data_IF_524004185971
#
_entry.id   IF_524004185971
#
_cell.length_a   1.000
_cell.length_b   1.000
_cell.length_c   1.000
_cell.angle_alpha   90.00
_cell.angle_beta   90.00
_cell.angle_gamma   90.00
#
_symmetry.space_group_name_H-M   'P 1'
#
loop_
_entity.id
_entity.type
_entity.pdbx_description
1 polymer ?
#
# COMPACT_ATOMS: atom_id res chain seq x y z
N UNK A 1 10.67 -14.81 43.95
CA UNK A 1 9.26 -14.91 43.58
C UNK A 1 9.26 -12.94 42.95
N UNK A 2 9.58 -12.16 43.93
CA UNK A 2 9.38 -10.74 43.18
C UNK A 2 10.32 -10.61 41.91
N UNK A 3 11.34 -10.95 42.07
CA UNK A 3 12.36 -10.92 40.02
C UNK A 3 11.42 -11.54 39.09
N UNK A 4 10.85 -12.75 39.49
CA UNK A 4 9.94 -13.32 38.65
C UNK A 4 8.54 -12.46 38.07
N UNK A 5 8.04 -11.55 39.13
CA UNK A 5 7.03 -10.72 39.07
C UNK A 5 7.28 -9.60 38.18
N UNK A 6 8.33 -8.55 39.03
CA UNK A 6 9.06 -7.59 37.90
C UNK A 6 9.58 -8.05 36.47
N UNK A 7 9.99 -9.47 36.38
CA UNK A 7 10.31 -9.81 34.95
C UNK A 7 9.22 -9.53 33.97
N UNK A 8 8.11 -10.53 34.43
CA UNK A 8 6.60 -10.38 33.72
C UNK A 8 6.31 -9.05 33.14
N UNK A 9 6.52 -8.23 34.80
CA UNK A 9 5.95 -6.55 34.46
C UNK A 9 6.92 -5.98 33.60
N UNK A 10 7.86 -6.17 33.39
CA UNK A 10 9.16 -5.51 32.18
C UNK A 10 8.29 -6.49 31.08
N UNK A 11 8.46 -7.28 30.56
CA UNK A 11 7.75 -7.85 29.52
C UNK A 11 6.55 -7.56 28.88
N UNK A 12 5.51 -7.44 30.19
CA UNK A 12 4.68 -6.59 28.94
C UNK A 12 4.63 -5.09 28.99
N UNK A 13 5.19 -4.40 29.82
CA UNK A 13 5.54 -3.18 29.58
C UNK A 13 6.31 -2.88 28.25
N UNK A 14 7.37 -4.11 28.00
CA UNK A 14 7.99 -4.20 26.51
C UNK A 14 7.10 -4.44 25.15
N UNK A 15 6.58 -5.28 25.43
CA UNK A 15 5.44 -5.42 24.15
C UNK A 15 3.95 -4.55 24.50
N UNK A 16 3.45 -3.36 25.46
CA UNK A 16 3.28 -2.37 24.63
C UNK A 16 3.23 -1.43 24.26
N UNK A 17 4.94 -1.14 24.85
CA UNK A 17 5.81 0.41 24.64
C UNK A 17 6.03 -0.46 23.15
N UNK A 18 6.57 -1.39 22.74
CA UNK A 18 7.16 -1.71 21.33
C UNK A 18 6.83 -1.33 20.14
N UNK A 19 5.19 -1.50 19.81
CA UNK A 19 4.71 -0.71 19.05
C UNK A 19 5.04 0.68 18.55
N UNK A 20 4.82 1.32 19.60
CA UNK A 20 4.84 2.90 19.61
C UNK A 20 6.37 3.15 18.82
N UNK A 21 7.67 2.53 18.68
CA UNK A 21 8.71 2.15 18.61
C UNK A 21 8.85 2.38 17.43
N UNK A 22 8.19 1.63 16.82
CA UNK A 22 8.36 0.93 14.76
C UNK A 22 7.76 2.13 14.60
N UNK A 23 8.52 2.96 14.00
CA UNK A 23 8.44 3.77 12.68
C UNK A 23 8.13 2.74 11.20
N UNK A 24 6.89 3.33 10.48
CA UNK A 24 6.87 2.74 9.23
C UNK A 24 6.92 3.66 8.13
N UNK A 25 7.74 3.44 7.01
CA UNK A 25 7.57 4.46 5.65
C UNK A 25 6.54 4.39 5.35
N UNK A 26 6.20 5.83 5.24
CA UNK A 26 4.70 6.19 4.50
C UNK A 26 4.28 5.33 2.68
N UNK A 27 5.46 5.27 2.19
CA UNK A 27 5.20 4.69 1.11
C UNK A 27 5.86 3.34 0.87
N UNK A 28 5.73 2.36 0.94
CA UNK A 28 6.31 1.19 0.89
C UNK A 28 5.61 0.26 -0.64
N UNK A 29 6.76 -0.03 -1.44
CA UNK A 29 5.92 -0.83 -2.28
C UNK A 29 6.89 -2.76 -2.46
N UNK A 30 6.27 -3.37 -2.84
CA UNK A 30 6.87 -4.63 -2.53
C UNK A 30 6.72 -5.04 -4.06
N UNK A 31 8.54 -5.54 -4.44
CA UNK A 31 8.28 -6.10 -6.31
C UNK A 31 8.50 -7.46 -5.99
N UNK A 32 8.70 -7.92 -7.28
CA UNK A 32 9.39 -9.51 -7.12
C UNK A 32 8.77 -10.36 -8.35
N UNK A 33 9.29 -11.69 -8.81
CA UNK A 33 8.61 -12.17 -10.10
C UNK A 33 7.10 -12.83 -9.74
N UNK A 34 6.43 -12.88 -10.57
CA UNK A 34 5.36 -13.91 -9.98
C UNK A 34 5.31 -15.44 -9.50
N UNK A 35 4.63 -15.44 -8.37
CA UNK A 35 4.54 -16.57 -7.09
C UNK A 35 5.24 -16.11 -5.94
N UNK A 36 5.93 -14.97 -5.88
CA UNK A 36 7.09 -14.64 -4.67
C UNK A 36 6.29 -14.23 -3.50
N UNK A 37 5.19 -14.03 -3.38
CA UNK A 37 4.48 -14.10 -2.47
C UNK A 37 4.02 -12.11 -2.05
N UNK A 38 4.45 -11.37 -3.26
CA UNK A 38 4.27 -9.71 -3.03
C UNK A 38 3.00 -9.75 -2.76
N UNK A 39 1.88 -10.02 -3.34
CA UNK A 39 0.53 -9.80 -2.77
C UNK A 39 -0.20 -9.97 -1.54
N UNK A 40 0.26 -11.24 -1.04
CA UNK A 40 -0.03 -11.61 -0.08
C UNK A 40 0.88 -10.99 1.40
N UNK A 41 2.36 -10.66 1.32
CA UNK A 41 2.98 -9.58 2.53
C UNK A 41 2.20 -7.94 2.09
N UNK A 42 1.85 -7.77 0.91
CA UNK A 42 1.52 -6.26 0.93
C UNK A 42 0.02 -6.00 1.60
N UNK A 43 -0.43 -7.03 1.07
CA UNK A 43 -2.43 -6.75 1.58
C UNK A 43 -2.01 -7.00 3.53
N UNK A 44 -0.73 -8.04 3.67
CA UNK A 44 -0.86 -8.08 5.41
C UNK A 44 -0.21 -7.15 5.49
N UNK A 45 0.52 -6.40 4.94
CA UNK A 45 1.08 -5.00 5.75
C UNK A 45 0.37 -3.73 5.34
N UNK A 46 -0.78 -3.74 4.66
CA UNK A 46 -1.97 -2.75 4.86
C UNK A 46 -2.86 -3.09 6.02
N UNK A 47 -3.05 -4.48 5.95
CA UNK A 47 -4.09 -4.46 6.96
C UNK A 47 -3.37 -4.47 8.67
N UNK A 48 -1.79 -4.39 8.83
CA UNK A 48 -1.22 -4.33 9.67
C UNK A 48 -1.24 -3.04 10.25
N UNK A 49 -0.91 -2.31 8.93
CA UNK A 49 -0.98 -0.57 8.93
C UNK A 49 -2.08 0.37 9.76
N UNK A 50 -3.07 -0.91 8.71
CA UNK A 50 -4.94 -0.23 9.11
C UNK A 50 -5.00 -0.09 10.98
N UNK A 51 -4.98 -1.50 11.34
CA UNK A 51 -5.00 -1.98 12.64
C UNK A 51 -3.79 -0.74 13.50
N UNK A 52 -2.60 -0.50 13.23
CA UNK A 52 -2.09 0.08 14.10
C UNK A 52 -2.82 1.78 14.42
N UNK A 53 -3.20 2.37 12.84
CA UNK A 53 -3.99 3.47 12.97
C UNK A 53 -4.99 3.74 13.57
N UNK A 54 -5.92 2.25 13.20
CA UNK A 54 -7.16 2.32 14.11
C UNK A 54 -7.31 2.18 15.57
N UNK A 55 -5.88 1.66 16.25
CA UNK A 55 -5.89 1.07 17.24
C UNK A 55 -5.61 2.70 18.27
N UNK A 56 -4.81 3.60 17.62
CA UNK A 56 -3.97 5.33 17.45
C UNK A 56 -5.68 6.04 17.51
N UNK A 57 -6.33 5.32 16.88
CA UNK A 57 -7.60 6.32 16.72
C UNK A 57 -8.54 6.12 17.66
N UNK A 58 -8.49 4.90 18.35
CA UNK A 58 -9.87 4.57 19.30
C UNK A 58 -9.27 4.72 20.45
N UNK A 59 -7.78 4.78 21.11
CA UNK A 59 -7.04 5.73 22.29
C UNK A 59 -7.25 7.08 22.17
N UNK A 60 -6.84 7.55 21.21
CA UNK A 60 -7.09 8.99 21.44
C UNK A 60 -8.58 9.62 21.51
N UNK A 61 -9.91 8.99 21.00
CA UNK A 61 -10.95 8.99 21.37
C UNK A 61 -11.58 8.42 22.26
N UNK A 62 -11.16 7.98 23.42
CA UNK A 62 -11.33 7.57 24.66
C UNK A 62 -10.27 8.88 25.37
N UNK A 63 -9.56 8.98 24.89
CA UNK A 63 -9.03 10.05 25.56
C UNK A 63 -9.36 11.52 25.27
N UNK A 64 -9.88 11.50 24.60
CA UNK A 64 -10.43 13.15 23.96
C UNK A 64 -12.04 12.69 23.18
N UNK A 65 -13.03 12.60 24.57
CA UNK A 65 -14.38 12.32 24.04
C UNK A 65 -14.67 13.47 23.47
N UNK A 66 -14.69 14.78 23.69
CA UNK A 66 -15.24 15.67 22.37
C UNK A 66 -14.41 16.35 21.29
N UNK A 67 -13.76 15.71 21.38
CA UNK A 67 -12.66 15.79 20.01
C UNK A 67 -12.15 14.50 19.73
N UNK A 68 -13.44 14.01 18.63
CA UNK A 68 -12.98 12.42 18.22
C UNK A 68 -12.77 12.99 16.59
N UNK A 69 -11.77 11.66 16.76
CA UNK A 69 -11.08 11.38 15.26
C UNK A 69 -11.76 10.43 14.55
N UNK A 70 -12.12 10.59 12.70
CA UNK A 70 -12.77 9.62 12.52
C UNK A 70 -11.95 8.57 12.21
N UNK A 71 -12.47 7.37 12.12
CA UNK A 71 -11.61 5.78 12.26
C UNK A 71 -11.39 5.78 10.92
N UNK A 72 -10.39 5.47 10.40
CA UNK A 72 -8.98 5.00 9.42
C UNK A 72 -10.28 3.78 8.66
N UNK A 73 -10.30 3.87 7.48
CA UNK A 73 -10.40 3.21 6.05
C UNK A 73 -9.20 2.53 5.57
N UNK A 74 -9.70 1.16 4.70
CA UNK A 74 -8.53 0.95 3.83
C UNK A 74 -8.90 0.77 2.31
N UNK A 75 -8.72 1.71 1.52
CA UNK A 75 -8.55 1.85 0.59
C UNK A 75 -7.86 1.01 -0.92
N UNK A 76 -8.52 0.73 -2.00
CA UNK A 76 -7.68 -0.58 -2.32
C UNK A 76 -8.08 -1.03 -3.70
N UNK A 77 -7.58 -0.86 -4.34
CA UNK A 77 -7.32 -0.92 -5.90
C UNK A 77 -8.31 -2.09 -7.05
N UNK A 78 -8.18 -3.20 -6.10
CA UNK A 78 -8.64 -4.36 -5.66
C UNK A 78 -9.55 -4.82 -4.52
N UNK A 79 -10.33 -5.55 -4.59
CA UNK A 79 -11.17 -5.89 -3.81
C UNK A 79 -10.71 -7.25 -2.89
N UNK A 80 -10.57 -6.58 -1.74
CA UNK A 80 -10.16 -6.95 -0.31
C UNK A 80 -10.82 -7.08 0.66
N UNK A 81 -10.85 -8.12 1.49
CA UNK A 81 -11.66 -8.01 2.80
C UNK A 81 -11.09 -8.15 4.36
N UNK A 82 -10.58 -7.19 4.94
CA UNK A 82 -10.30 -6.67 6.40
C UNK A 82 -10.45 -7.74 7.00
N UNK A 83 -11.60 -8.04 7.46
CA UNK A 83 -12.27 -9.33 8.55
C UNK A 83 -13.72 -9.60 7.88
N UNK A 84 -13.59 -10.83 8.75
CA UNK A 84 -15.11 -11.36 8.83
C UNK A 84 -16.74 -10.44 7.68
N UNK A 85 -16.44 -9.33 8.61
CA UNK A 85 -17.80 -8.32 8.38
C UNK A 85 -17.53 -7.36 7.61
N UNK A 86 -16.00 -6.87 6.89
CA UNK A 86 -15.58 -6.04 6.55
C UNK A 86 -14.34 -5.55 5.43
N UNK A 87 -14.82 -4.96 4.67
CA UNK A 87 -13.94 -4.97 3.22
C UNK A 87 -14.14 -3.31 3.07
N UNK A 88 -12.70 -3.89 2.32
CA UNK A 88 -11.94 -2.18 1.68
C UNK A 88 -12.78 -0.99 0.67
N UNK A 89 -12.67 -0.23 1.30
CA UNK A 89 -13.31 0.72 0.22
C UNK A 89 -12.68 0.69 -1.28
N UNK A 90 -13.54 0.90 -2.21
CA UNK A 90 -12.99 0.98 -3.18
C UNK A 90 -12.07 2.61 -4.06
N UNK A 91 -11.04 2.25 -3.96
CA UNK A 91 -9.70 3.31 -4.79
C UNK A 91 -10.76 4.28 -6.05
N UNK A 92 -10.78 5.03 -5.99
CA UNK A 92 -10.88 5.71 -7.16
C UNK A 92 -10.26 6.66 -7.77
N UNK A 93 -10.14 7.07 -8.76
CA UNK A 93 -9.16 8.28 -9.84
C UNK A 93 -9.12 9.06 -9.18
N UNK A 94 -10.38 9.70 -8.24
CA UNK A 94 -10.42 10.91 -7.60
C UNK A 94 -9.53 11.42 -6.19
N UNK A 95 -9.46 10.01 -5.63
CA UNK A 95 -8.78 9.65 -4.48
C UNK A 95 -7.62 9.86 -4.91
N UNK A 96 -6.99 9.37 -5.66
CA UNK A 96 -5.29 9.77 -6.72
C UNK A 96 -5.25 11.20 -6.57
N UNK A 97 -6.05 11.49 -7.37
CA UNK A 97 -5.80 13.18 -7.51
C UNK A 97 -6.16 14.12 -6.35
N UNK A 98 -7.09 13.66 -5.81
CA UNK A 98 -7.71 14.38 -5.03
C UNK A 98 -7.62 13.80 -3.10
N UNK A 99 -6.24 13.69 -2.74
CA UNK A 99 -5.83 12.75 -1.27
C UNK A 99 -7.08 12.94 -0.39
N UNK A 100 -7.55 15.01 -0.25
CA UNK A 100 -8.30 15.07 0.48
C UNK A 100 -9.77 14.27 0.89
N UNK A 101 -10.26 13.80 -0.24
CA UNK A 101 -11.27 13.15 0.26
C UNK A 101 -10.54 11.46 0.38
N UNK A 102 -9.48 11.39 1.19
CA UNK A 102 -9.30 10.24 1.99
C UNK A 102 -9.31 10.21 3.14
N UNK A 103 -10.18 9.59 3.76
CA UNK A 103 -10.24 9.58 5.62
C UNK A 103 -8.74 9.91 5.75
N UNK A 104 -8.76 10.62 7.05
CA UNK A 104 -7.40 11.06 7.89
C UNK A 104 -6.69 9.70 8.17
N UNK A 105 -5.60 9.33 7.98
CA UNK A 105 -5.05 7.89 9.03
C UNK A 105 -5.21 7.22 8.20
N UNK A 106 -5.73 6.91 6.89
CA UNK A 106 -6.67 5.70 6.46
C UNK A 106 -5.25 4.74 5.48
N UNK A 107 -5.16 3.83 5.24
CA UNK A 107 -4.39 3.06 4.39
C UNK A 107 -4.60 3.11 2.79
N UNK A 108 -3.82 3.36 1.40
CA UNK A 108 -4.04 3.15 0.40
C UNK A 108 -3.49 1.92 -0.59
N UNK A 109 -4.24 0.80 -0.63
CA UNK A 109 -3.29 -0.10 -1.31
C UNK A 109 -3.91 -0.30 -2.83
N UNK A 110 -2.19 -0.05 -3.06
CA UNK A 110 -2.62 -0.09 -4.71
C UNK A 110 -1.93 -1.08 -5.18
N UNK A 111 -2.66 -2.35 -6.29
CA UNK A 111 -2.16 -4.02 -6.51
C UNK A 111 -1.57 -3.13 -8.02
N UNK A 112 -0.45 -4.05 -8.45
CA UNK A 112 0.28 -4.16 -9.73
C UNK A 112 0.03 -2.13 -10.30
N UNK A 113 0.71 -1.52 -9.44
CA UNK A 113 0.94 -0.17 -9.55
C UNK A 113 1.11 0.22 -10.76
N UNK A 114 2.24 -0.14 -11.54
CA UNK A 114 2.44 -0.01 -12.73
C UNK A 114 1.67 0.18 -13.86
N UNK A 115 0.68 -0.63 -13.49
CA UNK A 115 -0.45 -1.21 -14.41
C UNK A 115 -1.91 0.32 -14.22
N UNK A 116 -1.78 0.53 -13.34
CA UNK A 116 -2.49 1.45 -12.33
C UNK A 116 -2.19 2.81 -12.61
N UNK A 117 -0.62 3.39 -12.67
CA UNK A 117 -0.06 4.24 -12.97
C UNK A 117 0.98 3.81 -14.07
N UNK A 118 0.92 3.23 -15.44
CA UNK A 118 1.58 3.33 -16.12
C UNK A 118 2.40 4.50 -16.68
N UNK A 119 3.86 4.75 -16.92
CA UNK A 119 4.59 6.02 -17.21
C UNK A 119 3.84 6.48 -18.81
N UNK A 120 3.57 5.24 -19.51
CA UNK A 120 2.97 5.97 -20.82
C UNK A 120 1.61 6.37 -20.82
N UNK A 121 0.33 6.16 -19.94
CA UNK A 121 -0.28 6.59 -19.71
C UNK A 121 -0.48 8.14 -18.96
N UNK A 122 0.66 8.37 -18.55
CA UNK A 122 1.07 9.94 -17.81
C UNK A 122 1.51 10.70 -18.95
N UNK A 123 1.05 10.61 -19.73
CA UNK A 123 1.78 11.81 -21.45
C UNK A 123 0.79 13.03 -20.85
N UNK A 124 -0.46 13.63 -19.66
CA UNK A 124 -0.46 14.63 -20.06
C UNK A 124 0.11 15.35 -18.31
N UNK A 125 0.72 15.89 -19.45
CA UNK A 125 1.40 16.97 -17.63
C UNK A 125 0.68 17.45 -16.56
N UNK A 126 -0.59 17.50 -16.39
CA UNK A 126 -0.83 18.13 -15.75
C UNK A 126 -1.51 17.19 -14.77
N UNK A 127 -2.20 16.22 -15.23
CA UNK A 127 -2.49 14.92 -14.36
C UNK A 127 -1.59 14.56 -13.33
N UNK A 128 -0.27 14.15 -14.23
CA UNK A 128 0.69 13.66 -13.50
C UNK A 128 1.55 14.92 -12.66
N UNK A 129 1.56 16.60 -12.76
CA UNK A 129 1.37 17.12 -12.37
C UNK A 129 1.26 16.93 -10.58
N UNK A 130 -0.20 16.92 -10.78
CA UNK A 130 -1.29 16.75 -9.67
C UNK A 130 -1.33 15.63 -8.86
N UNK A 131 -1.00 14.26 -9.29
CA UNK A 131 -0.75 13.00 -8.83
C UNK A 131 0.53 13.19 -8.13
N UNK A 132 1.76 13.70 -8.69
CA UNK A 132 2.91 13.98 -7.83
C UNK A 132 3.33 14.94 -6.60
N UNK A 133 1.98 15.93 -6.82
CA UNK A 133 2.07 16.78 -5.55
C UNK A 133 1.23 15.87 -4.38
N UNK A 134 -0.17 15.24 -5.21
CA UNK A 134 -0.68 14.41 -4.15
C UNK A 134 -0.33 13.25 -3.16
N UNK A 135 1.17 13.13 -3.99
CA UNK A 135 1.99 11.73 -2.97
C UNK A 135 3.07 12.63 -2.72
N UNK A 136 3.75 13.79 -2.93
CA UNK A 136 4.41 14.49 -2.19
C UNK A 136 3.81 14.96 -0.75
N UNK A 137 2.44 15.28 -0.49
CA UNK A 137 1.78 15.88 0.33
C UNK A 137 1.02 14.83 1.52
N UNK A 138 1.00 13.72 0.80
CA UNK A 138 0.23 12.56 1.23
C UNK A 138 0.13 12.43 2.40
N UNK A 139 1.15 12.45 3.46
CA UNK A 139 1.09 12.31 4.26
C UNK A 139 0.54 13.71 5.58
N UNK A 140 0.50 14.15 4.65
CA UNK A 140 0.13 16.01 5.29
C UNK A 140 -1.34 15.82 5.49
N UNK A 141 -1.85 15.70 3.93
CA UNK A 141 -3.80 15.52 3.99
C UNK A 141 -4.04 14.71 4.29
N UNK A 142 -3.61 13.22 4.56
CA UNK A 142 -3.97 12.19 5.19
C UNK A 142 -3.49 11.90 6.66
N UNK A 143 -3.05 13.44 7.26
CA UNK A 143 -2.33 13.34 8.78
C UNK A 143 -1.81 12.14 9.37
N UNK A 144 -0.94 11.57 8.53
CA UNK A 144 -0.69 10.03 8.82
C UNK A 144 -0.59 8.28 7.92
N UNK A 145 -1.70 8.88 6.76
CA UNK A 145 -2.01 7.60 6.46
C UNK A 145 -0.70 7.00 5.85
N UNK A 146 -0.97 5.88 5.20
CA UNK A 146 -0.05 5.06 4.74
C UNK A 146 -0.15 4.52 3.31
N UNK A 147 0.75 4.28 2.10
CA UNK A 147 0.46 3.96 1.10
C UNK A 147 1.24 2.71 0.82
N UNK A 148 0.90 1.63 0.30
CA UNK A 148 1.25 0.19 -0.19
C UNK A 148 0.88 -0.07 -1.05
N UNK A 149 1.76 -0.12 -1.82
CA UNK A 149 1.88 -0.84 -3.72
C UNK A 149 2.56 -2.17 -3.91
N UNK A 150 1.83 -2.96 -5.05
CA UNK A 150 3.04 -3.80 -5.40
C UNK A 150 3.19 -3.63 -7.27
N UNK A 151 4.19 -4.31 -7.29
CA UNK A 151 4.43 -4.25 -8.88
C UNK A 151 5.21 -5.40 -9.36
N UNK A 152 5.11 -5.84 -10.43
CA UNK A 152 6.21 -7.31 -10.94
C UNK A 152 7.78 -6.59 -10.79
N UNK A 153 7.77 -5.63 -11.22
CA UNK A 153 9.37 -4.77 -11.04
C UNK A 153 9.23 -3.19 -11.12
N UNK A 154 10.29 -2.93 -10.04
CA UNK A 154 10.26 -1.27 -9.83
C UNK A 154 10.39 -0.47 -11.34
N UNK A 155 10.53 -0.77 -12.28
CA UNK A 155 11.04 -0.12 -13.75
C UNK A 155 9.46 0.10 -14.61
N UNK A 156 8.83 -0.65 -14.15
CA UNK A 156 7.46 -0.34 -14.51
C UNK A 156 6.38 0.89 -14.13
N UNK A 157 6.69 1.46 -12.84
CA UNK A 157 6.61 2.65 -11.98
C UNK A 157 7.31 3.90 -12.24
N UNK A 158 6.22 4.90 -12.88
CA UNK A 158 6.60 6.34 -13.41
C UNK A 158 7.56 6.57 -12.08
N UNK A 159 8.79 7.21 -13.06
CA UNK A 159 9.79 7.47 -12.64
C UNK A 159 9.56 8.39 -10.89
N UNK A 160 8.50 9.31 -11.42
CA UNK A 160 8.07 10.49 -10.10
C UNK A 160 7.36 9.81 -9.24
N UNK A 161 7.02 8.97 -8.91
CA UNK A 161 6.54 7.63 -7.98
C UNK A 161 7.79 7.28 -7.14
N UNK A 162 8.48 6.47 -8.63
CA UNK A 162 9.40 5.65 -7.56
C UNK A 162 10.51 6.62 -6.88
N UNK A 163 10.74 7.60 -7.23
CA UNK A 163 11.24 8.54 -6.50
C UNK A 163 10.68 8.84 -5.35
N UNK A 164 9.41 8.81 -4.46
CA UNK A 164 8.96 8.88 -3.36
C UNK A 164 8.57 8.01 -2.92
N UNK A 165 8.69 6.78 -3.31
CA UNK A 165 8.71 5.58 -2.56
C UNK A 165 9.66 5.80 -1.85
N UNK A 166 9.10 5.31 -0.15
CA UNK A 166 10.36 5.40 0.81
C UNK A 166 10.75 4.24 0.88
N UNK A 167 10.10 2.91 1.13
CA UNK A 167 11.22 1.71 0.51
C UNK A 167 10.63 0.64 -0.69
N UNK A 168 11.49 -0.05 -1.07
CA UNK A 168 11.20 -0.95 -1.70
C UNK A 168 11.79 -2.50 -0.92
N UNK A 169 10.52 -3.52 -1.03
CA UNK A 169 11.07 -4.75 -0.41
C UNK A 169 10.75 -5.81 -1.80
N UNK A 170 12.10 -5.64 -2.56
CA UNK A 170 12.09 -6.84 -3.60
C UNK A 170 12.11 -8.10 -2.81
N UNK A 171 10.78 -9.38 -3.36
CA UNK A 171 10.54 -10.09 -2.85
C UNK A 171 11.09 -11.49 -3.18
N UNK A 172 12.02 -12.35 -2.98
CA UNK A 172 13.03 -13.62 -3.70
C UNK A 172 12.20 -14.50 -4.07
N UNK A 173 12.14 -15.63 -2.73
CA UNK A 173 12.01 -16.92 -2.24
C UNK A 173 10.85 -17.55 -1.57
N UNK A 174 9.85 -17.54 -1.80
CA UNK A 174 8.52 -17.56 -1.25
C UNK A 174 8.39 -19.20 -0.88
N UNK A 175 8.52 -19.36 0.27
CA UNK A 175 8.42 -20.64 0.70
C UNK A 175 7.26 -20.95 1.67
N UNK A 176 6.40 -21.90 1.87
CA UNK A 176 5.11 -21.85 2.62
C UNK A 176 4.94 -23.19 2.84
N UNK A 177 4.82 -23.64 4.41
CA UNK A 177 4.88 -24.77 5.37
C UNK A 177 3.66 -24.63 5.77
N UNK A 178 2.11 -25.34 5.82
CA UNK A 178 1.31 -25.69 6.52
C UNK A 178 0.33 -24.23 6.62
N UNK A 179 0.45 -23.52 7.66
CA UNK A 179 -0.17 -21.99 7.60
C UNK A 179 1.44 -20.69 7.83
N UNK A 180 2.70 -21.47 8.07
CA UNK A 180 3.35 -20.39 8.59
C UNK A 180 3.79 -20.19 6.76
N UNK A 181 4.52 -19.13 6.63
CA UNK A 181 5.26 -18.80 5.28
C UNK A 181 6.86 -18.02 5.80
N UNK A 182 7.75 -18.07 4.96
CA UNK A 182 9.13 -17.04 4.56
C UNK A 182 9.07 -16.82 3.52
N UNK A 183 9.83 -15.80 3.63
CA UNK A 183 9.67 -15.23 1.79
C UNK A 183 11.67 -14.46 2.05
N UNK A 184 12.40 -14.39 1.16
CA UNK A 184 14.03 -13.82 1.61
C UNK A 184 13.21 -12.41 0.98
N UNK A 185 13.47 -11.67 1.50
CA UNK A 185 13.72 -9.80 0.50
C UNK A 185 14.81 -8.93 0.90
N UNK A 186 15.10 -8.36 -0.20
CA UNK A 186 16.26 -7.72 -0.23
C UNK A 186 15.28 -6.02 -0.20
N UNK A 187 16.05 -5.41 1.32
CA UNK A 187 15.71 -3.96 0.92
C UNK A 187 16.26 -2.98 0.23
N UNK A 188 15.67 -2.30 -0.78
CA UNK A 188 16.56 -1.30 -1.80
C UNK A 188 15.75 -0.05 -1.01
N UNK A 189 16.72 1.16 -0.53
CA UNK A 189 16.27 2.14 0.04
C UNK A 189 16.89 3.07 -1.39
N UNK A 190 15.92 3.71 -1.99
CA UNK A 190 16.40 4.58 -3.13
C UNK A 190 17.20 4.94 -3.66
N UNK A 191 18.12 5.52 -1.85
CA UNK A 191 19.45 6.34 -1.89
C UNK A 191 20.59 5.11 -1.81
N UNK A 192 20.14 4.37 -1.46
CA UNK A 192 20.94 2.45 -1.79
C UNK A 192 21.25 1.81 -3.12
N UNK A 193 20.00 2.25 -4.19
CA UNK A 193 19.96 1.81 -5.15
C UNK A 193 21.09 2.55 -6.04
N UNK A 194 21.67 3.85 -5.88
CA UNK A 194 21.92 4.66 -6.37
C UNK A 194 23.70 4.54 -6.44
N UNK A 195 23.51 4.19 -4.65
CA UNK A 195 25.05 4.21 -4.37
C UNK A 195 25.99 2.71 -4.78
N UNK A 196 24.76 1.95 -4.72
CA UNK A 196 25.19 0.18 -5.45
C UNK A 196 25.64 -0.16 -6.39
N UNK A 197 24.89 1.12 -7.43
CA UNK A 197 25.07 1.35 -8.89
C UNK A 197 26.68 1.73 -9.18
N UNK A 198 27.24 2.75 -8.19
CA UNK A 198 28.46 2.95 -8.55
C UNK A 198 29.83 2.66 -7.64
N UNK A 199 28.98 1.09 -6.58
CA UNK A 199 30.10 1.18 -5.86
C UNK A 199 30.28 -0.59 -5.90
N UNK A 200 29.61 -0.86 -7.09
CA UNK A 200 29.68 -2.11 -7.15
C UNK A 200 29.80 -3.50 -5.85
N UNK A 201 29.42 -2.73 -4.59
CA UNK A 201 29.06 -3.44 -3.31
C UNK A 201 27.37 -4.19 -3.10
N UNK A 202 27.32 -4.98 -3.66
CA UNK A 202 26.10 -6.26 -3.20
C UNK A 202 26.55 -6.49 -1.66
N UNK A 203 26.78 -6.31 -0.51
CA UNK A 203 26.68 -6.69 0.63
C UNK A 203 24.71 -6.97 0.61
N UNK A 204 24.76 -8.38 1.06
CA UNK A 204 23.24 -8.90 0.85
C UNK A 204 22.24 -8.67 1.99
N UNK A 205 21.25 -7.31 1.57
CA UNK A 205 20.65 -6.62 3.02
C UNK A 205 19.81 -7.72 2.91
N UNK A 206 20.07 -9.11 2.43
CA UNK A 206 18.62 -9.52 2.74
C UNK A 206 18.51 -10.33 3.97
N UNK A 207 16.81 -10.27 3.69
CA UNK A 207 16.38 -10.44 5.30
C UNK A 207 15.00 -11.19 4.81
N UNK A 208 14.93 -12.45 5.90
CA UNK A 208 13.88 -13.31 5.77
C UNK A 208 12.93 -12.88 6.60
N UNK A 209 11.33 -12.36 6.02
CA UNK A 209 10.07 -12.24 6.79
C UNK A 209 9.29 -13.27 6.58
N UNK A 210 8.97 -13.94 8.18
CA UNK A 210 8.23 -14.90 8.50
C UNK A 210 6.96 -14.34 8.56
N UNK A 211 5.54 -14.74 8.19
CA UNK A 211 4.38 -14.64 8.32
C UNK A 211 3.18 -15.44 8.16
N UNK A 212 2.14 -15.94 8.92
CA UNK A 212 1.05 -16.88 8.85
C UNK A 212 0.00 -16.74 8.31
N UNK A 213 -0.11 -17.17 7.72
CA UNK A 213 -1.76 -17.58 6.54
C UNK A 213 -2.62 -17.95 7.08
N UNK A 214 -3.43 -17.27 7.23
CA UNK A 214 -4.84 -17.81 7.63
C UNK A 214 -5.82 -18.83 6.52
N UNK A 215 -5.39 -20.48 7.00
CA UNK A 215 -5.78 -21.12 5.72
C UNK A 215 -7.75 -20.53 4.99
N UNK A 216 -8.06 -20.79 6.51
CA UNK A 216 -9.79 -20.18 6.50
C UNK A 216 -10.31 -18.67 6.26
N UNK A 217 -9.18 -17.84 5.68
CA UNK A 217 -9.61 -16.61 5.66
C UNK A 217 -8.47 -15.91 4.62
N UNK A 218 -9.22 -16.07 3.17
CA UNK A 218 -8.85 -15.50 2.22
C UNK A 218 -9.03 -13.60 2.48
N UNK A 219 -7.89 -13.22 2.03
CA UNK A 219 -8.51 -11.86 2.36
C UNK A 219 -8.63 -11.23 0.39
N UNK A 220 -7.91 -11.68 -0.60
CA UNK A 220 -8.54 -11.33 -1.61
C UNK A 220 -8.38 -12.49 -2.64
N UNK A 221 -8.40 -12.28 -3.83
CA UNK A 221 -8.74 -13.19 -4.73
C UNK A 221 -7.29 -12.70 -5.87
N UNK A 222 -6.55 -13.94 -5.87
CA UNK A 222 -5.27 -13.93 -7.29
C UNK A 222 -6.10 -13.44 -8.29
N UNK A 223 -7.41 -13.99 -9.55
CA UNK A 223 -7.84 -13.91 -10.11
C UNK A 223 -9.11 -12.74 -9.96
N UNK A 224 -8.86 -11.70 -9.33
CA UNK A 224 -9.82 -10.58 -9.51
C UNK A 224 -9.63 -9.95 -11.17
N UNK A 225 -8.83 -9.48 -11.17
CA UNK A 225 -8.35 -9.01 -12.68
C UNK A 225 -9.08 -10.15 -14.17
N UNK A 226 -9.28 -11.43 -13.65
CA UNK A 226 -10.35 -11.96 -14.12
C UNK A 226 -11.83 -12.25 -14.31
N UNK A 227 -12.31 -11.14 -13.46
CA UNK A 227 -13.51 -11.50 -13.26
C UNK A 227 -14.28 -12.82 -12.06
N UNK A 228 -13.20 -13.09 -11.25
CA UNK A 228 -13.25 -14.08 -10.62
C UNK A 228 -13.00 -13.94 -8.97
N UNK A 229 -14.13 -13.91 -8.28
CA UNK A 229 -14.50 -13.50 -6.94
C UNK A 229 -14.61 -14.88 -6.19
N UNK A 230 -13.79 -15.15 -5.49
CA UNK A 230 -14.02 -16.34 -4.34
C UNK A 230 -13.95 -15.82 -3.05
N UNK A 231 -13.59 -14.90 -2.84
CA UNK A 231 -13.35 -14.83 -1.55
C UNK A 231 -13.87 -13.03 -0.75
N UNK A 232 -14.38 -12.42 -1.65
CA UNK A 232 -15.78 -11.45 -1.52
C UNK A 232 -17.16 -11.52 -2.53
N UNK A 233 -18.02 -11.35 -1.93
CA UNK A 233 -19.43 -11.27 -2.77
C UNK A 233 -19.25 -10.73 -3.88
N UNK A 234 -20.62 -11.38 -4.41
CA UNK A 234 -20.44 -10.56 -6.26
C UNK A 234 -20.96 -9.45 -5.85
N UNK A 235 -21.67 -9.03 -5.05
CA UNK A 235 -22.28 -7.72 -5.04
C UNK A 235 -21.35 -6.24 -4.31
N UNK A 236 -20.17 -7.00 -3.79
CA UNK A 236 -19.17 -6.09 -3.08
C UNK A 236 -18.11 -6.00 -4.16
N UNK A 237 -17.68 -6.94 -4.76
CA UNK A 237 -16.97 -7.20 -6.34
C UNK A 237 -17.37 -6.15 -7.33
N UNK A 238 -18.74 -6.32 -7.30
CA UNK A 238 -19.12 -5.50 -8.77
C UNK A 238 -18.84 -3.80 -8.67
N UNK A 239 -18.73 -3.22 -7.49
CA UNK A 239 -18.16 -2.06 -6.95
C UNK A 239 -16.88 -2.04 -8.00
N UNK A 240 -15.75 -2.87 -7.50
CA UNK A 240 -14.11 -2.60 -8.15
C UNK A 240 -14.58 -3.02 -9.91
N UNK A 241 -15.60 -3.49 -10.80
CA UNK A 241 -15.76 -3.59 -11.83
C UNK A 241 -16.24 -2.40 -12.61
N UNK A 242 -16.95 -2.08 -12.30
CA UNK A 242 -17.01 -0.41 -12.85
C UNK A 242 -15.74 0.35 -12.74
N UNK A 243 -14.80 0.02 -11.88
CA UNK A 243 -13.44 0.88 -12.28
C UNK A 243 -12.84 0.17 -12.80
N UNK A 244 -12.75 -0.72 -13.02
CA UNK A 244 -11.87 -1.62 -13.91
C UNK A 244 -12.07 -1.35 -15.29
N UNK A 245 -13.40 -1.17 -15.63
CA UNK A 245 -14.10 -0.42 -17.07
C UNK A 245 -13.53 0.89 -16.97
N UNK A 246 -13.55 1.71 -16.73
CA UNK A 246 -13.56 3.11 -15.67
C UNK A 246 -11.92 3.51 -15.88
N UNK A 247 -11.08 2.69 -15.88
CA UNK A 247 -9.19 3.07 -15.70
C UNK A 247 -9.10 3.25 -17.32
N UNK A 248 -9.65 2.75 -18.09
CA UNK A 248 -9.11 3.47 -19.37
C UNK A 248 -10.28 4.57 -20.25
N UNK A 249 -11.24 4.83 -19.63
CA UNK A 249 -11.71 6.05 -19.84
C UNK A 249 -12.12 7.22 -19.20
N UNK A 250 -11.63 7.02 -17.95
CA UNK A 250 -11.66 8.43 -16.99
C UNK A 250 -10.66 8.84 -16.69
N UNK A 251 -9.66 8.93 -17.61
CA UNK A 251 -8.46 10.09 -18.27
C UNK A 251 -9.72 11.00 -18.81
N UNK A 252 -9.57 12.06 -18.49
CA UNK A 252 -10.02 13.10 -19.47
C UNK A 252 -9.42 12.85 -20.50
N UNK A 253 -10.12 12.77 -21.62
CA UNK A 253 -8.98 12.93 -23.25
C UNK A 253 -9.42 13.75 -23.23
N UNK A 254 -8.33 14.80 -23.00
CA UNK A 254 -7.97 16.59 -23.23
C UNK A 254 -7.97 16.69 -25.23
N UNK A 255 -9.06 16.90 -25.14
CA UNK A 255 -8.84 16.94 -26.80
C UNK A 255 -7.79 18.22 -27.01
N UNK A 256 -7.08 17.62 -27.93
CA UNK A 256 -5.87 18.79 -28.42
C UNK A 256 -6.74 19.64 -29.62
N UNK A 257 -7.47 20.30 -28.78
CA UNK A 257 -7.49 22.08 -29.56
C UNK A 257 -5.72 22.00 -30.75
N UNK A 258 -6.43 21.52 -32.15
CA UNK A 258 -4.64 22.54 -32.74
C UNK A 258 -4.38 23.66 -32.48
N UNK A 259 -3.14 23.42 -32.30
CA UNK A 259 -2.47 24.50 -31.94
C UNK A 259 -2.92 25.33 -33.41
N UNK A 260 -3.84 26.31 -33.34
CA UNK A 260 -4.02 27.44 -34.56
C UNK A 260 -2.52 27.92 -34.61
N UNK A 261 -1.60 27.70 -35.64
CA UNK A 261 -0.59 28.70 -36.07
C UNK A 261 -1.33 29.83 -36.77
N UNK A 262 -1.16 30.99 -36.02
CA UNK A 262 -1.41 31.96 -36.48
C UNK A 262 -0.20 32.32 -37.20
N UNK A 263 -0.17 32.28 -38.01
CA UNK A 263 0.99 32.80 -39.19
C UNK A 263 0.39 33.93 -39.42
N UNK A 264 0.58 35.09 -39.23
CA UNK A 264 0.75 36.15 -39.73
C UNK A 264 1.85 36.97 -39.24
#
# INVERSE_FOLDING_TARGET
>A
MIFLVLLIVGVIIFLIVKPYFIHYDTIQCYTGGLGSGKSLKSVQQAKKLLRKNRRKVKRHNFLHPKNKWEMPLLYSSIPLRISRKEYAEVLTADHLLLWQKIVPRSVVFIDEIGAFANQFDFKNPLVLHNFNECIRLFRHYTRGGYIVCNDQCSENIVLEIRRRINVVYNLMHFKKFLCFYWVKCRNISISEEIKTVEEGNTEDNMRTMVGIINPFFRSYDTHCYAGRYNSVPAEIADRWKVLQTNRLLSLPKVRREPLTTDED
#
